data_IF_638590756394
#
_entry.id   IF_638590756394
#
_cell.length_a   1.000
_cell.length_b   1.000
_cell.length_c   1.000
_cell.angle_alpha   90.00
_cell.angle_beta   90.00
_cell.angle_gamma   90.00
#
_symmetry.space_group_name_H-M   'P 1'
#
loop_
_entity.id
_entity.type
_entity.pdbx_description
1 polymer ?
#
# COMPACT_ATOMS: atom_id res chain seq x y z
N UNK A 1 47.84 -13.55 16.03
CA UNK A 1 46.91 -13.15 14.80
C UNK A 1 45.60 -12.28 15.22
N UNK A 2 45.94 -11.04 15.93
CA UNK A 2 45.30 -10.10 16.29
C UNK A 2 45.66 -8.68 15.44
N UNK A 3 44.21 -7.41 14.98
CA UNK A 3 44.60 -6.52 14.26
C UNK A 3 44.25 -6.29 13.08
N UNK A 4 43.40 -6.66 12.64
CA UNK A 4 42.58 -5.08 11.52
C UNK A 4 41.05 -5.03 12.53
N UNK A 5 40.79 -4.65 13.22
CA UNK A 5 40.15 -4.26 14.32
C UNK A 5 40.40 -3.08 14.48
N UNK A 6 39.18 -1.93 13.70
CA UNK A 6 39.35 -0.75 14.31
C UNK A 6 39.52 0.64 13.51
N UNK A 7 40.10 0.57 12.82
CA UNK A 7 40.70 1.93 11.61
C UNK A 7 39.46 2.34 10.95
N UNK A 8 38.20 1.67 10.77
CA UNK A 8 36.79 2.07 10.11
C UNK A 8 36.18 3.79 11.06
N UNK A 9 36.58 3.60 12.30
CA UNK A 9 35.99 4.23 13.02
C UNK A 9 37.05 6.12 13.16
N UNK A 10 37.55 6.27 12.47
CA UNK A 10 37.45 7.55 12.15
C UNK A 10 37.86 8.60 11.12
N UNK A 11 36.52 7.52 10.45
CA UNK A 11 35.59 8.16 9.07
C UNK A 11 34.84 9.26 10.32
N UNK A 12 34.89 10.55 9.45
CA UNK A 12 34.06 11.38 10.22
C UNK A 12 32.28 11.49 9.56
N UNK A 13 31.71 11.85 10.13
CA UNK A 13 30.01 11.40 9.64
C UNK A 13 29.57 11.61 8.76
N UNK A 14 30.02 12.78 8.00
CA UNK A 14 29.81 13.21 6.53
C UNK A 14 30.61 12.75 6.13
N UNK A 15 31.73 11.86 6.15
CA UNK A 15 32.49 10.81 4.96
C UNK A 15 31.85 9.80 4.95
N UNK A 16 31.44 9.38 5.93
CA UNK A 16 30.03 7.79 5.59
C UNK A 16 29.28 7.98 4.58
N UNK A 17 28.13 9.39 4.53
CA UNK A 17 27.73 9.31 3.40
C UNK A 17 28.30 9.74 1.71
N UNK A 18 29.42 10.22 2.08
CA UNK A 18 30.61 10.42 0.74
C UNK A 18 30.83 8.94 -0.07
N UNK A 19 31.32 8.32 0.80
CA UNK A 19 32.12 6.81 1.04
C UNK A 19 30.63 6.17 0.52
N UNK A 20 29.71 6.06 0.74
CA UNK A 20 28.46 5.71 0.55
C UNK A 20 28.08 6.02 -0.75
N UNK A 21 28.13 6.83 -1.24
CA UNK A 21 27.62 7.74 -2.56
C UNK A 21 28.56 7.16 -3.22
N UNK A 22 30.05 7.78 -3.26
CA UNK A 22 30.95 6.63 -3.96
C UNK A 22 30.81 4.98 -4.20
N UNK A 23 30.72 4.13 -3.48
CA UNK A 23 30.36 2.58 -3.75
C UNK A 23 29.27 2.72 -4.42
N UNK A 24 27.78 3.27 -4.22
CA UNK A 24 26.99 3.23 -4.73
C UNK A 24 26.71 3.55 -6.22
N UNK A 25 27.80 4.64 -6.37
CA UNK A 25 28.24 4.88 -8.24
C UNK A 25 28.94 3.87 -8.54
N UNK A 26 29.68 3.28 -7.65
CA UNK A 26 30.92 2.31 -8.72
C UNK A 26 29.76 1.32 -8.58
N UNK A 27 29.16 0.77 -7.77
CA UNK A 27 28.34 -0.44 -7.58
C UNK A 27 27.66 -0.37 -8.88
N UNK A 28 27.20 0.95 -9.22
CA UNK A 28 25.86 0.91 -10.74
C UNK A 28 26.97 0.70 -11.64
N UNK A 29 27.85 1.54 -11.52
CA UNK A 29 29.08 1.90 -13.12
C UNK A 29 29.68 -0.07 -13.37
N UNK A 30 29.46 -1.10 -12.50
CA UNK A 30 30.05 -2.14 -12.61
C UNK A 30 29.22 -2.55 -14.01
N UNK A 31 30.05 -3.54 -15.15
CA UNK A 31 29.38 -3.97 -16.20
C UNK A 31 29.47 -5.73 -15.48
N UNK A 32 28.61 -6.01 -16.43
CA UNK A 32 28.94 -7.75 -16.11
C UNK A 32 29.47 -8.87 -16.64
N UNK A 33 30.92 -8.16 -16.70
CA UNK A 33 32.44 -9.16 -17.50
C UNK A 33 32.60 -10.03 -16.34
N UNK A 34 33.34 -10.92 -15.97
CA UNK A 34 33.31 -11.87 -15.25
C UNK A 34 34.48 -11.57 -14.04
N UNK A 35 35.25 -10.41 -14.82
CA UNK A 35 36.33 -9.88 -13.47
C UNK A 35 35.82 -8.97 -12.60
N UNK A 36 34.60 -8.37 -13.15
CA UNK A 36 33.72 -7.13 -12.10
C UNK A 36 32.97 -8.01 -11.50
N UNK A 37 32.36 -8.81 -11.33
CA UNK A 37 31.47 -9.81 -10.30
C UNK A 37 32.11 -9.77 -8.87
N UNK A 38 33.52 -10.29 -8.79
CA UNK A 38 33.99 -9.91 -7.46
C UNK A 38 34.40 -8.52 -6.57
N UNK A 39 34.64 -7.85 -7.62
CA UNK A 39 34.29 -6.44 -7.13
C UNK A 39 32.91 -6.20 -6.80
N UNK A 40 31.88 -6.71 -7.39
CA UNK A 40 30.88 -6.15 -7.23
C UNK A 40 30.04 -6.36 -5.87
N UNK A 41 30.69 -8.13 -5.31
CA UNK A 41 30.15 -8.76 -4.41
C UNK A 41 30.74 -8.17 -3.27
N UNK A 42 32.06 -7.35 -3.67
CA UNK A 42 32.76 -6.90 -2.22
C UNK A 42 32.27 -5.50 -1.98
N UNK A 43 31.71 -4.71 -3.20
CA UNK A 43 31.12 -3.89 -2.88
C UNK A 43 29.51 -3.61 -1.98
N UNK A 44 28.92 -4.44 -2.72
CA UNK A 44 28.34 -5.49 -2.57
C UNK A 44 28.19 -5.71 -0.53
N UNK A 45 28.83 -6.42 -0.08
CA UNK A 45 29.35 -6.84 0.96
C UNK A 45 29.87 -5.66 1.92
N UNK A 46 30.53 -4.69 1.50
CA UNK A 46 30.60 -3.45 2.00
C UNK A 46 29.62 -2.98 2.22
N UNK A 47 28.62 -2.65 1.51
CA UNK A 47 27.87 -1.47 1.64
C UNK A 47 26.19 -2.05 2.82
N UNK A 48 25.87 -3.43 1.88
CA UNK A 48 25.34 -4.11 3.29
C UNK A 48 25.51 -4.23 4.41
N UNK A 49 26.94 -4.90 4.83
CA UNK A 49 27.24 -5.10 5.97
C UNK A 49 27.77 -4.20 6.84
N UNK A 50 28.34 -3.33 6.32
CA UNK A 50 29.36 -2.03 6.86
C UNK A 50 28.79 -1.00 6.82
N UNK A 51 27.53 -0.78 6.44
CA UNK A 51 26.84 0.99 6.13
C UNK A 51 25.69 0.73 6.31
N UNK A 52 24.89 0.12 6.06
CA UNK A 52 23.09 -0.08 5.75
C UNK A 52 22.72 -0.45 7.03
N UNK A 53 23.46 -1.95 7.26
CA UNK A 53 23.30 -2.47 8.89
C UNK A 53 24.10 -2.29 9.95
N UNK A 54 24.84 -1.49 9.34
CA UNK A 54 25.47 -0.79 10.95
C UNK A 54 24.90 -0.39 11.93
N UNK A 55 24.82 -1.02 13.41
CA UNK A 55 24.49 -0.05 14.45
C UNK A 55 24.38 0.98 15.14
N UNK A 56 25.51 1.61 15.02
CA UNK A 56 25.45 3.41 14.63
C UNK A 56 24.98 3.85 13.54
N UNK A 57 24.28 4.75 13.58
CA UNK A 57 23.90 5.59 12.29
C UNK A 57 24.65 7.13 12.52
N UNK A 58 25.10 7.49 10.79
CA UNK A 58 25.83 8.51 11.18
C UNK A 58 24.56 9.71 11.56
N UNK A 59 24.75 10.47 12.72
CA UNK A 59 24.12 11.15 13.75
C UNK A 59 24.65 12.72 14.12
N UNK A 60 24.19 13.88 13.56
CA UNK A 60 25.21 14.76 13.88
C UNK A 60 24.68 16.22 12.86
N UNK A 61 24.70 17.59 13.46
CA UNK A 61 24.24 18.44 12.69
C UNK A 61 25.25 19.03 11.23
N UNK A 62 26.28 18.45 11.41
CA UNK A 62 27.36 18.10 10.46
C UNK A 62 26.62 17.66 9.00
N UNK A 63 25.73 16.84 9.11
CA UNK A 63 25.14 16.64 7.94
C UNK A 63 24.64 16.97 6.87
N UNK A 64 24.75 17.37 5.83
CA UNK A 64 23.89 18.60 5.33
C UNK A 64 22.56 17.69 4.75
N UNK A 65 21.46 18.23 5.20
CA UNK A 65 19.79 17.72 4.33
C UNK A 65 19.99 17.34 2.74
N UNK A 66 20.92 18.69 2.02
CA UNK A 66 20.75 18.42 0.32
C UNK A 66 21.58 16.87 0.13
N UNK A 67 22.75 16.57 1.07
CA UNK A 67 23.13 15.00 0.92
C UNK A 67 21.93 14.00 1.14
N UNK A 68 21.38 14.13 2.17
CA UNK A 68 20.08 12.68 2.44
C UNK A 68 19.39 13.14 1.27
N UNK A 69 19.06 13.65 0.82
CA UNK A 69 18.15 14.43 -0.14
C UNK A 69 18.40 13.78 -1.94
N UNK A 70 19.58 14.22 -2.47
CA UNK A 70 20.09 13.37 -3.21
C UNK A 70 20.13 11.95 -3.18
N UNK A 71 20.66 11.27 -2.00
CA UNK A 71 20.94 10.11 -1.75
C UNK A 71 19.41 9.31 -1.73
N UNK A 72 18.42 10.02 -1.31
CA UNK A 72 16.95 9.46 -1.16
C UNK A 72 16.59 9.33 -2.15
N UNK A 73 16.79 10.67 -3.54
CA UNK A 73 16.03 10.55 -4.40
C UNK A 73 16.50 9.84 -5.66
N UNK A 74 18.04 9.94 -5.74
CA UNK A 74 18.76 8.54 -6.24
C UNK A 74 18.53 7.01 -5.92
N UNK A 75 18.54 6.76 -4.58
CA UNK A 75 17.35 5.40 -4.27
C UNK A 75 15.85 5.15 -4.67
N UNK A 76 14.99 6.26 -4.84
CA UNK A 76 13.64 6.04 -5.66
C UNK A 76 13.75 5.88 -6.94
N UNK A 77 14.61 6.73 -8.06
CA UNK A 77 14.75 6.89 -8.75
C UNK A 77 15.25 5.45 -9.18
N UNK A 78 16.17 4.88 -8.79
CA UNK A 78 16.60 3.02 -9.27
C UNK A 78 15.02 2.34 -8.60
N UNK A 79 14.25 2.63 -7.70
CA UNK A 79 13.01 1.84 -7.90
C UNK A 79 12.38 1.66 -8.53
N UNK A 80 12.02 3.14 -9.21
CA UNK A 80 11.48 3.31 -10.54
C UNK A 80 11.59 2.87 -11.90
N UNK A 81 13.39 2.44 -12.02
CA UNK A 81 13.74 2.36 -13.07
C UNK A 81 13.11 0.97 -14.21
N UNK A 82 13.28 0.68 -15.29
CA UNK A 82 12.80 -0.18 -15.78
C UNK A 82 13.94 -1.09 -15.92
N UNK A 83 13.49 -2.60 -16.27
CA UNK A 83 14.84 -3.49 -16.51
C UNK A 83 15.07 -3.40 -17.81
N UNK A 84 15.93 -2.82 -18.43
CA UNK A 84 16.12 -2.79 -19.39
C UNK A 84 16.56 -3.84 -20.48
N UNK A 85 15.90 -5.20 -20.34
CA UNK A 85 16.67 -6.17 -21.26
C UNK A 85 17.33 -5.93 -22.58
N UNK A 86 18.68 -6.00 -22.50
CA UNK A 86 19.11 -5.60 -23.76
C UNK A 86 18.37 -7.10 -24.87
N UNK A 87 17.71 -6.71 -26.10
CA UNK A 87 17.21 -7.64 -26.97
C UNK A 87 18.68 -7.83 -27.60
N UNK A 88 19.25 -9.05 -27.10
CA UNK A 88 20.61 -9.97 -27.97
C UNK A 88 20.04 -10.70 -28.06
N UNK A 89 19.41 -11.48 -29.52
CA UNK A 89 18.89 -12.10 -30.31
C UNK A 89 20.03 -13.35 -30.04
N UNK A 90 20.69 -13.23 -29.46
CA UNK A 90 21.46 -14.47 -29.14
C UNK A 90 22.39 -14.70 -27.44
N UNK A 91 21.85 -13.94 -26.95
CA UNK A 91 22.16 -14.17 -25.29
C UNK A 91 22.21 -15.32 -24.15
N UNK A 92 23.19 -15.98 -24.16
CA UNK A 92 23.09 -17.23 -23.17
C UNK A 92 22.53 -17.39 -21.71
N UNK A 93 21.46 -18.20 -21.82
CA UNK A 93 20.83 -18.36 -20.57
C UNK A 93 21.83 -17.65 -19.34
N UNK A 94 22.70 -17.68 -19.06
CA UNK A 94 23.78 -17.51 -17.83
C UNK A 94 23.77 -16.05 -17.36
N UNK A 95 24.50 -15.14 -19.26
CA UNK A 95 24.21 -14.23 -19.04
C UNK A 95 23.01 -12.80 -18.47
N UNK A 96 22.12 -13.65 -18.54
CA UNK A 96 20.62 -13.56 -18.68
C UNK A 96 20.67 -13.40 -17.23
N UNK A 97 20.54 -14.37 -16.68
CA UNK A 97 20.79 -14.70 -15.25
C UNK A 97 21.34 -13.99 -14.26
N UNK A 98 22.69 -13.64 -14.33
CA UNK A 98 23.34 -12.68 -14.06
C UNK A 98 22.74 -11.31 -14.13
N UNK A 99 22.31 -10.81 -15.50
CA UNK A 99 21.74 -9.80 -15.16
C UNK A 99 20.21 -9.60 -14.24
N UNK A 100 19.79 -10.35 -14.25
CA UNK A 100 18.42 -10.77 -13.60
C UNK A 100 18.77 -10.50 -11.83
N UNK A 101 20.14 -11.48 -11.41
CA UNK A 101 20.22 -10.98 -10.04
C UNK A 101 20.96 -9.73 -10.21
N UNK A 102 21.57 -9.08 -10.61
CA UNK A 102 22.33 -7.70 -10.62
C UNK A 102 21.19 -6.32 -10.50
N UNK A 103 20.15 -6.68 -11.17
CA UNK A 103 18.77 -5.70 -10.98
C UNK A 103 17.96 -6.39 -9.94
N UNK A 104 17.88 -7.47 -9.23
CA UNK A 104 17.59 -7.79 -8.06
C UNK A 104 18.09 -7.02 -6.95
N UNK A 105 19.46 -7.16 -6.65
CA UNK A 105 20.43 -6.33 -5.88
C UNK A 105 20.41 -4.73 -6.15
N UNK A 106 20.13 -4.12 -6.94
CA UNK A 106 19.91 -3.16 -7.27
C UNK A 106 18.91 -2.26 -6.73
N UNK A 107 17.35 -3.40 -6.69
CA UNK A 107 16.77 -2.85 -5.97
C UNK A 107 16.86 -3.30 -4.89
N UNK A 108 17.18 -4.05 -4.30
CA UNK A 108 17.63 -4.12 -2.58
C UNK A 108 18.42 -2.59 -1.76
N UNK A 109 19.30 -3.04 -3.18
CA UNK A 109 20.33 -1.27 -2.87
C UNK A 109 19.39 -0.50 -2.27
N UNK A 110 18.31 0.18 -3.30
CA UNK A 110 17.29 0.84 -3.62
C UNK A 110 16.79 1.10 -2.08
N UNK A 111 16.01 -0.16 -1.95
CA UNK A 111 15.25 0.30 -0.98
C UNK A 111 15.89 0.38 0.85
N UNK A 112 17.17 -0.58 0.88
CA UNK A 112 17.64 -0.23 2.18
C UNK A 112 18.17 0.87 1.99
N UNK A 113 19.18 1.39 0.71
CA UNK A 113 19.44 2.95 0.85
C UNK A 113 18.55 4.00 1.12
N UNK A 114 16.72 3.80 1.14
CA UNK A 114 16.08 4.58 1.41
C UNK A 114 15.50 4.30 2.45
N UNK A 115 15.59 3.46 3.46
CA UNK A 115 14.86 2.63 4.58
C UNK A 115 16.48 3.78 5.77
N UNK A 116 17.66 3.11 5.55
CA UNK A 116 18.81 3.93 5.95
C UNK A 116 18.77 5.44 6.32
N UNK A 117 18.73 6.11 5.08
CA UNK A 117 18.47 7.71 4.88
C UNK A 117 16.80 8.06 5.60
N UNK A 118 15.87 7.17 5.53
CA UNK A 118 15.00 8.02 6.70
C UNK A 118 15.22 7.48 7.86
N UNK A 119 16.03 6.49 8.44
CA UNK A 119 16.72 6.03 9.84
C UNK A 119 17.28 7.53 9.71
N UNK A 120 18.31 8.35 9.14
CA UNK A 120 18.98 9.27 9.60
C UNK A 120 18.13 10.61 9.83
N UNK A 121 16.99 10.99 8.91
CA UNK A 121 16.02 11.97 8.80
C UNK A 121 15.21 11.80 10.40
N UNK A 122 14.89 10.35 10.70
CA UNK A 122 14.11 10.51 11.88
C UNK A 122 15.00 10.74 13.36
N UNK A 123 16.35 10.20 13.11
CA UNK A 123 17.34 10.58 14.24
C UNK A 123 17.58 11.99 14.61
N UNK A 124 17.43 12.88 13.45
CA UNK A 124 17.43 14.09 13.63
C UNK A 124 16.57 15.35 13.98
N UNK A 125 15.33 14.96 14.06
CA UNK A 125 14.46 15.81 14.18
C UNK A 125 14.37 17.48 13.70
N UNK A 126 14.02 17.03 12.12
CA UNK A 126 14.15 18.01 10.93
C UNK A 126 13.23 18.90 11.58
N UNK A 127 13.38 20.44 11.22
CA UNK A 127 12.42 21.30 10.93
C UNK A 127 11.36 21.14 9.77
N UNK A 128 10.08 21.35 9.95
CA UNK A 128 9.49 21.19 8.71
C UNK A 128 9.60 21.68 7.34
N UNK A 129 10.26 22.77 7.49
CA UNK A 129 10.85 22.73 5.66
C UNK A 129 11.83 21.60 5.10
N UNK A 130 12.46 21.34 5.99
CA UNK A 130 13.58 19.74 5.97
C UNK A 130 12.26 18.85 5.47
N UNK A 131 11.89 18.46 6.60
CA UNK A 131 10.58 17.28 6.09
C UNK A 131 9.68 17.54 4.91
N UNK A 132 9.57 18.77 4.35
CA UNK A 132 8.71 18.86 3.46
C UNK A 132 9.41 18.70 1.96
N UNK A 133 11.00 18.65 2.03
CA UNK A 133 11.70 18.48 0.63
C UNK A 133 11.61 17.07 0.75
N UNK A 134 11.74 16.72 2.12
CA UNK A 134 11.83 14.84 1.81
C UNK A 134 10.11 14.72 1.81
N UNK A 135 9.28 14.93 1.47
CA UNK A 135 8.02 14.37 0.74
C UNK A 135 8.08 15.03 -0.16
N UNK A 136 8.53 15.60 -0.50
CA UNK A 136 8.62 16.02 -2.07
C UNK A 136 9.10 15.28 -3.36
N UNK A 137 10.18 14.83 -2.33
CA UNK A 137 10.66 13.69 -3.38
C UNK A 137 10.07 12.33 -3.34
N UNK A 138 8.99 11.72 -2.42
CA UNK A 138 8.29 11.11 -2.40
C UNK A 138 6.82 11.13 -3.26
N UNK A 139 6.89 11.98 -3.28
CA UNK A 139 5.40 13.23 -4.26
C UNK A 139 5.96 12.79 -5.70
N UNK A 140 7.06 12.91 -6.08
CA UNK A 140 7.89 12.94 -7.32
C UNK A 140 8.05 11.42 -7.88
N UNK A 141 8.40 10.86 -6.97
CA UNK A 141 8.31 8.93 -7.10
C UNK A 141 7.05 8.77 -7.39
N UNK A 142 6.20 9.04 -6.88
CA UNK A 142 4.99 8.44 -6.55
C UNK A 142 4.09 8.90 -7.94
N UNK A 143 4.10 10.41 -8.05
CA UNK A 143 3.93 10.85 -9.36
C UNK A 143 4.15 9.97 -10.48
N UNK A 144 5.54 10.06 -10.59
CA UNK A 144 5.80 9.10 -12.07
C UNK A 144 5.70 7.48 -12.00
N UNK A 145 5.17 6.87 -10.73
CA UNK A 145 4.37 5.85 -10.68
C UNK A 145 3.06 5.39 -11.32
N UNK A 146 2.23 6.55 -10.94
CA UNK A 146 1.07 6.73 -11.62
C UNK A 146 0.95 7.28 -13.07
N UNK A 147 1.99 7.69 -13.56
CA UNK A 147 1.76 8.43 -14.83
C UNK A 147 2.45 7.62 -15.43
N UNK A 148 3.24 6.77 -15.36
CA UNK A 148 4.68 6.02 -16.13
C UNK A 148 3.70 4.72 -15.87
N UNK A 149 3.72 4.02 -17.26
CA UNK A 149 3.32 2.58 -17.49
C UNK A 149 4.81 1.74 -17.11
N UNK A 150 5.82 2.58 -17.32
CA UNK A 150 7.50 1.83 -17.23
C UNK A 150 7.88 2.02 -15.59
N UNK A 151 7.27 2.70 -14.82
CA UNK A 151 7.57 2.40 -13.20
C UNK A 151 7.35 1.03 -12.75
N UNK A 152 8.44 1.33 -12.28
CA UNK A 152 8.65 -0.42 -11.69
C UNK A 152 8.50 -0.15 -9.85
N UNK A 153 8.41 0.89 -9.76
CA UNK A 153 8.17 0.79 -8.32
C UNK A 153 7.15 0.14 -7.49
N UNK A 154 7.54 -0.66 -6.85
CA UNK A 154 6.53 -1.54 -6.15
C UNK A 154 5.53 -0.87 -4.73
N UNK A 155 4.71 -1.31 -5.28
CA UNK A 155 3.65 -0.53 -4.19
C UNK A 155 3.86 -1.13 -2.55
N UNK A 156 4.13 -2.55 -2.32
CA UNK A 156 4.71 -2.88 -0.74
C UNK A 156 5.88 -2.35 -0.27
N UNK A 157 7.02 -2.03 -1.44
CA UNK A 157 7.94 -1.00 -0.65
C UNK A 157 7.67 0.42 -0.08
N UNK A 158 7.07 1.10 -1.04
CA UNK A 158 6.44 2.50 -0.23
C UNK A 158 4.94 2.27 0.64
N UNK A 159 4.34 0.63 0.93
CA UNK A 159 3.93 0.71 2.11
C UNK A 159 4.90 0.41 3.38
N UNK A 160 6.05 -0.55 3.03
CA UNK A 160 6.82 -0.71 4.33
C UNK A 160 7.33 0.14 4.61
N UNK A 161 7.64 1.45 3.90
CA UNK A 161 8.41 2.91 3.89
C UNK A 161 7.12 3.63 4.81
N UNK A 162 5.95 3.51 4.74
CA UNK A 162 5.06 4.39 5.63
C UNK A 162 4.61 3.33 6.62
N UNK A 163 5.10 2.09 6.96
CA UNK A 163 4.83 1.17 8.24
C UNK A 163 6.70 1.68 9.13
N UNK A 164 7.60 1.86 8.66
CA UNK A 164 8.31 2.25 8.85
C UNK A 164 8.56 4.22 9.18
N UNK A 165 8.27 4.85 8.85
CA UNK A 165 7.83 6.04 8.95
C UNK A 165 6.62 6.72 9.00
N UNK A 166 5.47 6.60 10.02
CA UNK A 166 4.34 6.94 9.92
C UNK A 166 3.95 8.58 9.54
N UNK A 167 4.79 9.27 9.60
CA UNK A 167 4.77 11.09 9.06
C UNK A 167 5.14 11.29 8.25
N UNK A 168 5.83 10.15 6.98
CA UNK A 168 5.58 10.23 5.43
C UNK A 168 4.11 9.89 4.89
N UNK A 169 3.54 8.58 5.72
CA UNK A 169 2.58 8.39 4.89
C UNK A 169 1.42 8.82 5.37
N UNK A 170 1.23 9.56 6.29
CA UNK A 170 0.34 10.47 7.11
C UNK A 170 0.23 11.93 6.05
N UNK A 171 1.38 12.12 6.02
CA UNK A 171 1.25 13.32 5.15
C UNK A 171 1.22 13.53 3.71
N UNK A 172 1.34 11.76 2.88
CA UNK A 172 1.24 12.09 1.46
C UNK A 172 -0.34 11.13 1.22
N UNK A 173 -1.19 11.64 2.64
CA UNK A 173 -2.93 10.50 2.59
C UNK A 173 -3.20 10.93 0.98
N UNK A 174 -3.56 12.09 1.96
CA UNK A 174 -3.97 13.52 0.75
C UNK A 174 -3.95 13.11 -0.62
N UNK A 175 -2.64 13.26 -1.21
CA UNK A 175 -2.01 12.72 -2.43
C UNK A 175 -2.66 11.77 -2.70
N UNK A 176 -2.31 10.59 -1.93
CA UNK A 176 -2.74 9.39 -2.43
C UNK A 176 -3.99 8.95 -3.04
N UNK A 177 -4.91 9.92 -1.89
CA UNK A 177 -6.50 9.46 -2.23
C UNK A 177 -6.62 10.31 -3.74
N UNK A 178 -6.26 11.11 -4.01
CA UNK A 178 -6.65 11.96 -5.49
C UNK A 178 -5.79 11.54 -6.56
N UNK A 179 -4.72 10.72 -6.24
CA UNK A 179 -4.12 10.07 -7.58
C UNK A 179 -4.81 8.45 -7.58
N UNK A 180 -5.40 7.69 -6.63
CA UNK A 180 -6.10 6.83 -6.79
C UNK A 180 -6.84 7.04 -7.64
N UNK A 181 -7.91 7.80 -7.02
CA UNK A 181 -9.13 8.74 -7.82
C UNK A 181 -9.13 8.99 -9.37
N UNK A 182 -7.70 9.37 -9.52
CA UNK A 182 -7.98 10.52 -10.70
C UNK A 182 -7.07 9.49 -11.75
N UNK A 183 -6.12 8.22 -11.43
CA UNK A 183 -5.70 7.33 -12.32
C UNK A 183 -6.46 6.69 -13.20
N UNK A 184 -6.18 6.73 -14.93
CA UNK A 184 -7.32 6.24 -15.77
C UNK A 184 -6.72 4.56 -15.51
N UNK A 185 -5.57 4.32 -14.91
CA UNK A 185 -5.38 3.03 -15.14
C UNK A 185 -5.69 2.26 -14.29
N UNK A 186 -6.55 1.20 -14.19
CA UNK A 186 -7.52 0.22 -12.88
C UNK A 186 -6.07 0.03 -12.54
N UNK A 187 -5.02 -0.96 -12.69
CA UNK A 187 -4.23 -1.90 -12.24
C UNK A 187 -3.41 -0.53 -11.17
N UNK A 188 -2.71 0.97 -11.98
CA UNK A 188 -2.24 1.85 -10.87
C UNK A 188 -3.27 2.24 -9.87
N UNK A 189 -4.24 2.38 -10.01
CA UNK A 189 -5.37 2.56 -8.69
C UNK A 189 -5.56 1.35 -7.87
N UNK A 190 -5.81 0.12 -7.93
CA UNK A 190 -5.78 -1.05 -7.17
C UNK A 190 -4.56 -1.29 -6.07
N UNK A 191 -3.31 -0.89 -7.24
CA UNK A 191 -2.12 -0.72 -6.69
C UNK A 191 -1.70 0.25 -5.51
N UNK A 192 -2.15 1.83 -5.71
CA UNK A 192 -2.25 2.70 -5.11
C UNK A 192 -2.75 2.72 -3.62
N UNK A 193 -4.43 2.56 -4.15
CA UNK A 193 -4.99 1.57 -3.13
C UNK A 193 -4.26 0.92 -1.62
N UNK A 194 -3.65 0.14 -2.00
CA UNK A 194 -2.60 -0.86 -1.26
C UNK A 194 -1.82 -0.06 -0.51
N UNK A 195 -1.20 0.90 -0.40
CA UNK A 195 -0.06 2.31 0.05
C UNK A 195 -1.55 2.70 0.75
N UNK A 196 -2.57 2.88 0.60
CA UNK A 196 -3.37 4.05 1.43
C UNK A 196 -4.13 3.04 2.49
N UNK A 197 -4.40 1.79 2.13
CA UNK A 197 -4.53 0.58 3.06
C UNK A 197 -3.72 0.64 4.33
N UNK A 198 -2.44 0.76 3.63
CA UNK A 198 -1.16 0.67 5.24
C UNK A 198 -1.10 2.20 5.93
N UNK A 199 -1.57 3.12 5.33
CA UNK A 199 -1.44 4.66 6.31
C UNK A 199 -2.86 4.17 7.13
N UNK A 200 -4.26 3.61 6.47
CA UNK A 200 -5.51 3.95 7.35
C UNK A 200 -4.99 2.62 8.25
N UNK A 201 -4.34 1.24 8.09
CA UNK A 201 -4.18 0.48 9.42
C UNK A 201 -3.32 1.30 10.50
N UNK A 202 -2.58 1.76 9.82
CA UNK A 202 -1.63 2.46 10.76
C UNK A 202 -2.44 3.40 11.60
N UNK A 203 -3.32 4.80 11.10
CA UNK A 203 -4.13 5.40 11.97
C UNK A 203 -5.35 4.77 13.13
N UNK A 204 -5.35 3.59 12.80
CA UNK A 204 -6.51 2.57 14.01
C UNK A 204 -5.37 2.51 14.49
N UNK A 205 -4.29 1.49 14.72
CA UNK A 205 -3.28 0.67 15.42
C UNK A 205 -2.14 1.45 15.75
N UNK A 206 -2.22 3.27 15.65
CA UNK A 206 -1.10 4.12 16.30
C UNK A 206 -1.40 4.41 18.06
N UNK A 207 -0.99 4.24 18.47
CA UNK A 207 -0.26 5.38 19.91
C UNK A 207 -1.05 6.58 20.17
N UNK A 208 -1.21 6.92 18.94
CA UNK A 208 -1.66 7.70 18.83
C UNK A 208 -3.17 8.75 19.83
N UNK A 209 -3.63 9.77 20.22
CA UNK A 209 -4.64 10.17 20.61
C UNK A 209 -5.87 9.89 19.95
N UNK A 210 -6.79 8.74 20.27
CA UNK A 210 -7.74 8.70 19.34
C UNK A 210 -8.56 9.56 18.68
N UNK A 211 -8.86 10.56 19.50
CA UNK A 211 -9.34 12.17 18.94
C UNK A 211 -8.04 13.01 17.83
N UNK A 212 -7.21 12.97 17.93
CA UNK A 212 -6.00 13.16 17.00
C UNK A 212 -6.19 12.93 15.84
N UNK A 213 -6.55 11.67 15.74
CA UNK A 213 -6.61 10.47 14.85
C UNK A 213 -7.96 10.45 13.83
N UNK A 214 -8.79 10.53 14.78
CA UNK A 214 -10.12 10.89 14.39
C UNK A 214 -10.27 12.01 13.90
N UNK A 215 -9.63 12.96 13.71
CA UNK A 215 -9.86 14.96 13.49
C UNK A 215 -8.85 14.71 12.13
N UNK A 216 -7.90 13.73 11.89
CA UNK A 216 -7.14 13.91 10.90
C UNK A 216 -7.81 13.19 9.87
N UNK A 217 -8.57 11.92 10.47
CA UNK A 217 -9.06 11.30 8.90
C UNK A 217 -10.55 11.94 8.69
N UNK A 218 -11.45 12.63 9.68
CA UNK A 218 -12.19 13.25 9.19
C UNK A 218 -12.01 15.04 8.11
N UNK A 219 -10.84 15.49 8.44
CA UNK A 219 -10.36 16.21 7.50
C UNK A 219 -10.10 15.40 5.70
N UNK A 220 -9.96 14.08 5.88
CA UNK A 220 -9.83 13.10 4.41
C UNK A 220 -10.95 12.37 4.16
N UNK A 221 -11.99 12.51 4.79
CA UNK A 221 -13.36 11.42 4.49
C UNK A 221 -13.99 11.96 3.54
N UNK A 222 -14.01 13.04 2.89
CA UNK A 222 -15.02 13.11 1.67
C UNK A 222 -13.67 12.24 0.47
N UNK A 223 -12.66 12.86 0.50
CA UNK A 223 -11.48 12.22 -0.59
C UNK A 223 -11.65 10.61 -0.38
N UNK A 224 -11.78 9.72 0.55
CA UNK A 224 -11.79 8.60 1.36
C UNK A 224 -13.59 8.06 0.47
N UNK A 225 -14.62 8.80 1.13
CA UNK A 225 -15.59 8.06 0.76
C UNK A 225 -15.65 8.68 -1.13
N UNK A 226 -14.88 9.44 -1.82
CA UNK A 226 -14.82 9.53 -2.88
C UNK A 226 -14.31 8.50 -3.93
N UNK A 227 -13.35 7.93 -2.76
CA UNK A 227 -12.45 6.94 -3.58
C UNK A 227 -13.10 5.38 -3.12
N UNK A 228 -13.88 5.53 -2.26
CA UNK A 228 -14.80 4.06 -2.34
C UNK A 228 -15.83 4.16 -3.00
N UNK A 229 -16.73 4.98 -3.40
CA UNK A 229 -17.77 5.32 -4.28
C UNK A 229 -16.93 4.95 -5.54
N UNK A 230 -15.71 5.52 -6.39
CA UNK A 230 -15.59 5.01 -7.70
C UNK A 230 -14.98 3.49 -7.88
N UNK A 231 -14.41 2.93 -6.54
CA UNK A 231 -14.34 1.43 -6.63
C UNK A 231 -15.52 1.01 -6.81
N UNK A 232 -16.09 1.16 -5.69
CA UNK A 232 -17.79 0.34 -5.46
C UNK A 232 -18.49 0.53 -7.10
N UNK A 233 -18.58 1.82 -7.79
CA UNK A 233 -19.28 1.75 -8.64
C UNK A 233 -18.74 1.23 -9.98
N UNK A 234 -17.37 1.48 -9.97
CA UNK A 234 -16.67 0.42 -11.21
C UNK A 234 -15.33 -0.41 -10.75
N UNK A 235 -16.55 -1.87 -10.35
CA UNK A 235 -15.43 -2.73 -9.67
C UNK A 235 -14.26 -3.00 -10.42
N UNK A 236 -13.02 -3.46 -10.20
CA UNK A 236 -12.03 -3.87 -11.10
C UNK A 236 -12.32 -5.24 -11.57
N UNK A 237 -12.38 -5.81 -12.98
CA UNK A 237 -12.61 -6.55 -13.26
C UNK A 237 -11.72 -8.06 -13.25
N UNK A 238 -10.83 -7.69 -13.01
CA UNK A 238 -9.75 -8.69 -12.38
C UNK A 238 -10.06 -9.43 -11.07
N UNK A 239 -10.35 -10.34 -10.99
CA UNK A 239 -10.56 -11.57 -9.94
C UNK A 239 -9.45 -10.76 -8.72
N UNK A 240 -8.42 -10.92 -8.92
CA UNK A 240 -7.40 -10.45 -8.09
C UNK A 240 -7.01 -8.42 -7.43
N UNK A 241 -7.60 -7.66 -8.06
CA UNK A 241 -7.62 -6.32 -8.21
C UNK A 241 -9.32 -5.77 -7.27
N UNK A 242 -10.33 -6.70 -7.98
CA UNK A 242 -10.97 -7.00 -7.27
C UNK A 242 -11.13 -7.30 -5.65
N UNK A 243 -10.87 -8.35 -5.30
CA UNK A 243 -10.59 -8.58 -3.68
C UNK A 243 -8.72 -8.00 -3.15
N UNK A 244 -8.44 -6.53 -3.64
CA UNK A 244 -7.44 -6.12 -3.27
C UNK A 244 -8.36 -4.81 -2.91
N UNK A 245 -9.32 -4.65 -4.04
CA UNK A 245 -10.16 -3.02 -3.85
C UNK A 245 -11.43 -3.63 -2.50
N UNK A 246 -11.96 -4.86 -2.53
CA UNK A 246 -12.69 -4.79 -0.93
C UNK A 246 -12.16 -5.56 0.17
N UNK A 247 -10.63 -5.56 0.19
CA UNK A 247 -10.26 -5.79 1.33
C UNK A 247 -9.65 -4.15 1.81
N UNK A 248 -9.20 -3.15 0.55
CA UNK A 248 -9.40 -2.13 1.29
C UNK A 248 -10.60 -1.56 1.75
N UNK A 249 -11.46 -1.73 1.04
CA UNK A 249 -12.72 -0.80 1.51
C UNK A 249 -13.28 -1.58 3.18
N UNK A 250 -13.10 -2.52 3.34
CA UNK A 250 -12.99 -3.61 4.48
C UNK A 250 -12.05 -2.82 5.75
N UNK A 251 -10.96 -2.56 5.18
CA UNK A 251 -10.05 -1.70 6.18
C UNK A 251 -10.61 -0.45 6.14
N UNK A 252 -10.84 0.66 5.42
CA UNK A 252 -11.40 1.38 5.42
C UNK A 252 -12.44 1.57 6.27
N UNK A 253 -13.73 0.97 6.47
CA UNK A 253 -14.55 0.72 7.21
C UNK A 253 -14.75 0.38 8.70
N UNK A 254 -13.66 -0.15 9.01
CA UNK A 254 -12.90 -0.22 9.90
C UNK A 254 -12.02 0.46 10.82
N UNK A 255 -11.20 1.23 9.81
CA UNK A 255 -11.09 2.55 10.53
C UNK A 255 -11.70 4.19 11.23
N UNK A 256 -12.92 3.85 9.91
CA UNK A 256 -13.73 4.72 10.17
C UNK A 256 -14.25 4.95 11.21
N UNK A 257 -15.25 3.57 11.39
CA UNK A 257 -15.63 2.65 13.08
C UNK A 257 -15.09 2.94 14.04
N UNK A 258 -13.56 2.64 13.84
CA UNK A 258 -12.73 2.57 14.85
C UNK A 258 -12.52 4.06 15.38
N UNK A 259 -12.78 5.26 14.77
CA UNK A 259 -12.91 6.46 15.02
C UNK A 259 -14.39 7.08 15.03
N UNK A 260 -15.31 6.12 15.23
CA UNK A 260 -16.33 6.98 15.36
C UNK A 260 -16.94 7.77 14.46
N UNK A 261 -16.30 8.02 12.93
CA UNK A 261 -17.05 8.80 11.86
C UNK A 261 -17.53 7.93 10.86
N UNK A 262 -18.52 7.39 10.96
CA UNK A 262 -19.62 6.82 10.47
C UNK A 262 -20.64 8.00 10.18
N UNK A 263 -21.10 8.54 10.74
CA UNK A 263 -22.46 9.63 10.58
C UNK A 263 -21.32 10.36 9.53
N UNK A 264 -19.98 10.82 9.20
CA UNK A 264 -19.24 11.92 8.41
C UNK A 264 -19.45 10.91 7.38
N UNK A 265 -19.07 10.03 7.22
CA UNK A 265 -18.72 9.10 6.35
C UNK A 265 -20.22 8.55 5.29
N UNK A 266 -21.51 8.69 5.68
CA UNK A 266 -22.81 8.64 5.49
C UNK A 266 -23.81 9.86 4.94
N UNK A 267 -22.92 10.41 5.38
CA UNK A 267 -23.39 12.26 4.68
C UNK A 267 -22.44 12.31 3.50
N UNK A 268 -21.29 11.51 3.53
CA UNK A 268 -20.60 12.21 2.32
C UNK A 268 -21.01 11.07 1.32
N UNK A 269 -21.72 10.09 1.64
CA UNK A 269 -21.46 9.02 0.45
C UNK A 269 -22.99 9.37 -0.54
N UNK A 270 -23.21 9.19 -1.55
CA UNK A 270 -23.98 9.24 -2.64
C UNK A 270 -25.27 8.48 -2.66
N UNK A 271 -26.16 7.97 -2.79
CA UNK A 271 -27.16 7.43 -2.69
C UNK A 271 -26.87 6.48 -3.98
N UNK A 272 -26.68 6.53 -5.24
CA UNK A 272 -25.53 5.89 -6.12
C UNK A 272 -24.25 4.41 -5.63
N UNK A 273 -23.62 5.65 -4.77
CA UNK A 273 -22.74 4.55 -4.08
C UNK A 273 -23.03 4.36 -2.53
N UNK A 274 -23.88 4.04 -2.41
CA UNK A 274 -24.63 3.92 -0.71
C UNK A 274 -25.16 2.20 -1.78
N UNK A 275 -26.14 2.67 -2.68
CA UNK A 275 -26.57 1.26 -3.43
C UNK A 275 -25.49 0.28 -4.07
N UNK A 276 -24.64 0.67 -4.78
CA UNK A 276 -23.58 0.18 -5.30
C UNK A 276 -22.35 -0.52 -3.77
N UNK A 277 -22.01 -0.05 -2.69
CA UNK A 277 -21.67 -0.74 -1.38
C UNK A 277 -22.98 -1.90 -1.17
N UNK A 278 -23.69 -2.03 -0.99
CA UNK A 278 -24.88 -3.11 -0.76
C UNK A 278 -24.51 -4.30 -1.23
N UNK A 279 -24.64 -3.38 -2.72
CA UNK A 279 -24.55 -4.84 -4.12
C UNK A 279 -23.44 -5.29 -3.86
N UNK A 280 -22.63 -4.38 -3.54
CA UNK A 280 -20.75 -5.33 -4.26
C UNK A 280 -20.18 -5.69 -3.33
N UNK A 281 -20.44 -4.99 -2.19
CA UNK A 281 -19.44 -5.08 -0.89
C UNK A 281 -20.81 -6.15 -0.15
N UNK A 282 -22.17 -5.94 -0.10
CA UNK A 282 -22.46 -6.75 1.22
C UNK A 282 -22.21 -6.78 2.19
N UNK A 283 -22.10 -8.10 2.84
CA UNK A 283 -21.65 -8.44 4.33
C UNK A 283 -20.86 -7.25 4.93
N UNK A 284 -19.69 -7.18 3.87
CA UNK A 284 -18.79 -6.13 4.70
C UNK A 284 -19.32 -4.65 5.10
N UNK A 285 -20.36 -4.22 4.07
CA UNK A 285 -20.80 -3.02 4.25
C UNK A 285 -21.92 -3.11 5.05
N UNK A 286 -22.76 -4.23 5.99
CA UNK A 286 -23.67 -4.54 6.88
C UNK A 286 -23.46 -4.36 7.91
N UNK A 287 -22.39 -5.05 8.22
CA UNK A 287 -21.22 -4.81 9.44
C UNK A 287 -21.00 -3.71 10.11
N UNK A 288 -20.20 -2.69 9.16
CA UNK A 288 -19.93 -1.30 9.10
C UNK A 288 -21.17 -0.68 10.00
N UNK A 289 -22.69 -0.83 8.89
CA UNK A 289 -23.34 0.27 9.32
C UNK A 289 -23.78 0.19 10.89
N UNK A 290 -24.11 1.18 11.50
CA UNK A 290 -24.58 1.13 12.86
C UNK A 290 -25.63 0.21 12.86
N UNK A 291 -25.96 -1.02 13.72
CA UNK A 291 -26.93 -1.63 13.84
C UNK A 291 -28.33 -0.42 14.29
N UNK A 292 -29.54 -0.72 13.73
CA UNK A 292 -30.78 -0.37 14.20
C UNK A 292 -30.76 -1.21 15.25
N UNK A 293 -30.70 -0.99 16.72
CA UNK A 293 -31.23 -1.47 17.59
C UNK A 293 -32.70 -0.63 17.43
N UNK A 294 -33.65 -1.63 17.14
CA UNK A 294 -35.13 -0.91 17.83
C UNK A 294 -34.91 -0.20 18.96
N UNK A 295 -35.28 0.75 19.29
CA UNK A 295 -35.29 1.08 20.60
C UNK A 295 -37.09 0.73 20.66
N UNK A 296 -37.05 0.19 21.49
CA UNK A 296 -38.27 -0.77 22.11
C UNK A 296 -38.57 0.56 22.93
N UNK A 297 -39.97 1.49 22.46
CA UNK A 297 -41.06 2.21 22.86
C UNK A 297 -41.92 1.35 23.90
N UNK A 298 -41.61 1.03 24.86
CA UNK A 298 -41.78 0.88 26.23
C UNK A 298 -42.31 2.34 26.90
N UNK A 299 -43.58 3.15 26.31
CA UNK A 299 -44.20 3.86 27.11
C UNK A 299 -45.94 3.54 26.51
N UNK A 300 -46.25 2.60 26.84
CA UNK A 300 -48.08 2.76 27.86
C UNK A 300 -48.66 3.47 27.00
N UNK A 301 -49.61 3.06 26.26
CA UNK A 301 -51.36 3.86 26.45
C UNK A 301 -51.94 2.69 26.39
N UNK A 302 -53.07 2.64 27.81
CA UNK A 302 -53.76 0.97 27.77
C UNK A 302 -54.36 1.40 26.32
N UNK A 303 -55.23 0.16 26.44
CA UNK A 303 -56.24 -0.54 25.45
C UNK A 303 -57.65 -0.90 26.48
N UNK A 304 -58.71 -0.71 26.36
CA UNK A 304 -59.50 -1.03 26.85
C UNK A 304 -59.98 -2.36 26.13
N UNK A 305 -60.52 -3.30 27.26
CA UNK A 305 -60.94 -4.93 27.13
C UNK A 305 -62.58 -4.81 26.31
N UNK A 306 -62.42 -5.55 25.24
CA UNK A 306 -63.83 -5.54 24.72
C UNK A 306 -63.50 -7.30 24.17
N UNK A 307 -64.61 -8.14 24.74
CA UNK A 307 -64.43 -9.45 24.19
C UNK A 307 -65.74 -9.35 23.01
N UNK A 308 -65.39 -10.45 22.36
CA UNK A 308 -66.20 -11.21 21.61
C UNK A 308 -65.49 -12.41 21.17
N UNK A 309 -66.76 -13.83 21.26
CA UNK A 309 -65.77 -14.85 21.08
C UNK A 309 -66.54 -15.80 19.70
N UNK A 310 -65.55 -16.15 19.03
CA UNK A 310 -65.80 -17.95 18.25
C UNK A 310 -65.23 -18.45 18.09
N UNK A 311 -65.05 -19.81 18.66
CA UNK A 311 -64.33 -20.81 18.29
C UNK A 311 -64.89 -21.60 16.58
N UNK A 312 -64.56 -22.70 16.31
CA UNK A 312 -62.91 -22.51 15.50
C UNK A 312 -63.30 -23.94 14.43
N UNK A 313 -62.70 -23.93 13.70
CA UNK A 313 -62.29 -25.27 12.29
C UNK A 313 -60.79 -26.04 11.93
N UNK A 314 -60.69 -26.93 12.17
CA UNK A 314 -60.23 -28.04 12.00
C UNK A 314 -59.55 -28.06 10.44
N UNK A 315 -58.02 -28.71 10.34
CA UNK A 315 -57.77 -29.35 9.43
C UNK A 315 -56.72 -29.06 8.05
N UNK A 316 -55.90 -29.72 8.61
CA UNK A 316 -54.99 -31.11 7.96
C UNK A 316 -54.71 -31.09 6.57
N UNK A 317 -53.50 -31.21 6.13
CA UNK A 317 -52.97 -31.77 5.47
C UNK A 317 -51.46 -31.30 4.51
N UNK A 318 -50.72 -32.65 5.07
CA UNK A 318 -49.15 -32.81 4.07
C UNK A 318 -50.09 -32.89 3.10
N UNK A 319 -48.97 -32.52 1.86
CA UNK A 319 -48.06 -32.95 0.68
C UNK A 319 -47.15 -32.78 0.36
N UNK A 320 -46.23 -33.62 0.14
CA UNK A 320 -44.43 -33.99 -0.51
C UNK A 320 -44.90 -35.17 -1.54
N UNK A 321 -44.53 -34.92 -2.36
CA UNK A 321 -43.20 -35.49 -3.07
C UNK A 321 -42.81 -35.55 -4.42
N UNK A 322 -41.81 -35.90 -4.63
CA UNK A 322 -40.92 -36.34 -6.06
C UNK A 322 -40.51 -35.05 -7.17
N UNK A 323 -39.19 -34.70 -7.68
CA UNK A 323 -38.46 -35.76 -8.31
C UNK A 323 -39.00 -35.73 -9.98
N UNK A 324 -38.48 -35.65 -10.94
CA UNK A 324 -37.62 -36.26 -11.84
C UNK A 324 -36.97 -35.10 -13.16
N UNK A 325 -35.70 -35.56 -13.34
CA UNK A 325 -35.46 -36.01 -14.38
C UNK A 325 -35.36 -34.92 -15.84
N UNK A 326 -34.38 -34.42 -16.83
CA UNK A 326 -32.99 -34.84 -17.30
C UNK A 326 -33.17 -34.17 -18.47
N UNK A 327 -32.14 -33.78 -18.82
CA UNK A 327 -31.59 -33.25 -20.02
C UNK A 327 -30.28 -33.04 -20.04
N UNK A 328 -29.70 -33.59 -21.08
CA UNK A 328 -28.35 -33.51 -21.98
C UNK A 328 -28.36 -32.86 -23.08
N UNK A 329 -27.71 -31.97 -23.75
CA UNK A 329 -26.81 -31.52 -24.85
C UNK A 329 -25.33 -31.03 -24.71
N UNK A 330 -24.37 -31.54 -24.92
CA UNK A 330 -23.92 -31.60 -26.37
C UNK A 330 -22.76 -30.67 -26.15
N UNK A 331 -21.39 -30.78 -26.22
CA UNK A 331 -20.06 -30.01 -26.66
C UNK A 331 -19.75 -30.76 -27.87
N UNK A 332 -19.65 -29.20 -29.04
CA UNK A 332 -19.35 -29.24 -30.47
C UNK A 332 -17.86 -28.95 -30.10
N UNK A 333 -17.13 -29.73 -31.23
CA UNK A 333 -15.59 -29.61 -31.45
C UNK A 333 -15.56 -29.01 -32.57
N UNK A 334 -14.83 -28.24 -32.67
CA UNK A 334 -13.90 -27.35 -33.77
C UNK A 334 -12.44 -27.41 -33.55
N UNK A 335 -11.79 -27.89 -34.79
CA UNK A 335 -10.34 -28.00 -34.52
C UNK A 335 -10.20 -26.65 -35.31
N UNK A 336 -8.51 -26.56 -35.05
CA UNK A 336 -7.58 -25.68 -36.20
C UNK A 336 -6.92 -26.29 -36.95
N UNK A 337 -7.27 -26.50 -38.67
CA UNK A 337 -5.95 -26.43 -39.06
C UNK A 337 -4.96 -25.55 -39.38
N UNK A 338 -3.93 -26.20 -39.94
CA UNK A 338 -2.29 -26.06 -40.30
C UNK A 338 -2.18 -24.61 -40.55
#
# INVERSE_FOLDING_TARGET
MSRLSWHVMLISKTQVLTVFSYLVQSFLNLNTAEGSQQLEERIWGLLQKKILKAKKIPEGEDIQISTLESILKKSLKLATKPIKKKSATNSSNIKQLAFVSRQKKIFSLSQQSTYWVLKIVHARSLPESEKQRILDIFQLALMEFFVSKKSRLKPGFIKEVFQRQPWIGLRLFDFLLQKCRSVKSEFRRVDGVDMVEGILKFSVSSGEEKDAASERLKSHITPLTDLISKLVIDMPKKKLWRSQAFRFCGQAFKAIKALNLIKEFLEALTSEAYDACELQLGDIFHKFLPLNKPEKSTGTTKLKKSTETMKPDKSINKIKPKKSTDEKKSKKKIGREK
#
